data_IF_885621677323
#
_entry.id   IF_885621677323
#
_cell.length_a   1.000
_cell.length_b   1.000
_cell.length_c   1.000
_cell.angle_alpha   90.00
_cell.angle_beta   90.00
_cell.angle_gamma   90.00
#
_symmetry.space_group_name_H-M   'P 1'
#
loop_
_entity.id
_entity.type
_entity.pdbx_description
1 polymer ?
#
# COMPACT_ATOMS: atom_id res chain seq x y z
N UNK A 1 -11.40 -7.60 28.70
CA UNK A 1 -12.30 -7.12 27.62
C UNK A 1 -11.84 -8.10 26.67
N UNK A 2 -12.16 -9.26 25.48
CA UNK A 2 -12.15 -9.86 24.62
C UNK A 2 -12.12 -9.02 23.38
N UNK A 3 -11.01 -8.49 22.57
CA UNK A 3 -10.88 -8.28 21.47
C UNK A 3 -11.87 -8.82 20.45
N UNK A 4 -12.91 -7.86 19.23
CA UNK A 4 -13.47 -8.00 18.59
C UNK A 4 -12.91 -8.64 17.24
N UNK A 5 -13.48 -9.75 16.75
CA UNK A 5 -12.69 -10.57 15.51
C UNK A 5 -12.22 -9.29 14.50
N UNK A 6 -12.97 -8.47 14.30
CA UNK A 6 -12.93 -6.82 13.41
C UNK A 6 -11.19 -6.27 14.03
N UNK A 7 -11.07 -6.64 15.73
CA UNK A 7 -9.54 -5.75 16.23
C UNK A 7 -8.66 -7.03 16.19
N UNK A 8 -9.23 -8.02 16.04
CA UNK A 8 -7.94 -9.00 15.68
C UNK A 8 -7.32 -8.90 14.22
N UNK A 9 -8.72 -9.36 13.17
CA UNK A 9 -8.50 -8.95 11.78
C UNK A 9 -7.52 -7.47 11.06
N UNK A 10 -7.73 -6.40 12.05
CA UNK A 10 -7.41 -5.46 11.56
C UNK A 10 -5.44 -5.50 11.97
N UNK A 11 -4.91 -6.08 13.05
CA UNK A 11 -3.73 -6.32 13.39
C UNK A 11 -3.16 -6.89 12.45
N UNK A 12 -3.54 -7.75 11.02
CA UNK A 12 -3.20 -8.13 9.87
C UNK A 12 -2.50 -7.08 9.02
N UNK A 13 -3.03 -5.76 9.44
CA UNK A 13 -2.48 -4.48 9.00
C UNK A 13 -1.10 -3.99 9.39
N UNK A 14 -0.66 -4.23 10.54
CA UNK A 14 0.79 -4.22 11.03
C UNK A 14 1.80 -5.50 10.60
N UNK A 15 1.23 -6.40 10.43
CA UNK A 15 1.68 -7.89 9.72
C UNK A 15 2.18 -7.75 8.71
N UNK A 16 1.39 -6.75 7.72
CA UNK A 16 1.66 -6.33 6.46
C UNK A 16 2.28 -6.00 6.03
N UNK A 17 2.30 -4.30 6.93
CA UNK A 17 3.77 -3.68 6.98
C UNK A 17 4.97 -4.02 7.70
N UNK A 18 4.76 -4.92 8.03
CA UNK A 18 6.42 -5.33 8.66
C UNK A 18 6.76 -6.46 7.11
N UNK A 19 6.13 -7.06 6.96
CA UNK A 19 6.11 -7.89 5.76
C UNK A 19 6.66 -7.42 4.47
N UNK A 20 6.23 -6.11 3.83
CA UNK A 20 5.95 -5.24 3.38
C UNK A 20 7.84 -4.66 3.14
N UNK A 21 7.93 -4.01 4.36
CA UNK A 21 8.98 -3.60 4.87
C UNK A 21 10.78 -4.38 5.34
N UNK A 22 10.54 -5.90 5.37
CA UNK A 22 11.17 -6.91 5.26
C UNK A 22 12.01 -7.24 3.94
N UNK A 23 10.18 -7.25 2.91
CA UNK A 23 10.67 -7.01 1.31
C UNK A 23 11.81 -6.02 0.58
N UNK A 24 11.51 -4.94 0.89
CA UNK A 24 12.42 -3.89 0.62
C UNK A 24 13.60 -3.27 1.27
N UNK A 25 13.48 -4.05 2.24
CA UNK A 25 15.08 -3.71 3.19
C UNK A 25 15.66 -4.77 2.94
N UNK A 26 15.36 -5.85 3.16
CA UNK A 26 16.25 -7.50 2.38
C UNK A 26 16.18 -8.05 0.81
N UNK A 27 15.88 -7.70 0.36
CA UNK A 27 15.27 -8.20 -1.14
C UNK A 27 17.10 -7.73 -2.00
N UNK A 28 17.29 -6.77 -1.64
CA UNK A 28 18.51 -5.61 -2.47
C UNK A 28 19.89 -6.96 -2.22
N UNK A 29 19.60 -7.08 -0.92
CA UNK A 29 20.75 -8.48 -0.90
C UNK A 29 20.66 -9.58 -2.07
N UNK A 30 19.57 -9.27 -2.43
CA UNK A 30 19.96 -11.01 -3.94
C UNK A 30 19.54 -10.51 -5.20
N UNK A 31 19.97 -8.88 -5.17
CA UNK A 31 19.90 -7.79 -6.06
C UNK A 31 20.92 -7.14 -6.35
N UNK A 32 22.12 -7.92 -7.39
CA UNK A 32 23.51 -7.44 -7.05
C UNK A 32 23.39 -5.91 -7.62
N UNK A 33 23.79 -5.04 -7.41
CA UNK A 33 24.17 -3.41 -8.24
C UNK A 33 23.00 -2.66 -8.27
N UNK A 34 21.88 -2.96 -7.04
CA UNK A 34 20.68 -2.37 -6.79
C UNK A 34 21.41 -0.99 -6.14
N UNK A 35 20.77 0.34 -6.98
CA UNK A 35 21.16 1.51 -6.50
C UNK A 35 19.37 1.89 -6.18
N UNK A 36 19.48 2.07 -4.18
CA UNK A 36 17.80 2.51 -3.81
C UNK A 36 17.80 4.43 -4.12
N UNK A 37 18.75 4.80 -4.75
CA UNK A 37 18.90 6.35 -5.13
C UNK A 37 18.72 6.76 -6.86
N UNK A 38 18.87 5.70 -7.33
CA UNK A 38 18.67 5.67 -8.60
C UNK A 38 17.77 4.91 -9.46
N UNK A 39 17.07 3.53 -8.44
CA UNK A 39 16.34 2.78 -9.36
C UNK A 39 14.59 2.48 -7.93
N UNK A 40 13.63 2.35 -8.47
CA UNK A 40 12.80 2.11 -8.10
C UNK A 40 12.20 0.95 -7.22
N UNK A 41 11.54 1.12 -5.66
CA UNK A 41 11.66 -0.51 -5.14
C UNK A 41 10.58 -1.21 -6.07
N UNK A 42 10.06 -1.28 -7.51
CA UNK A 42 9.24 -1.93 -8.02
C UNK A 42 10.68 -2.99 -8.76
N UNK A 43 11.63 -2.70 -9.04
CA UNK A 43 12.54 -2.81 -9.60
C UNK A 43 12.94 -4.05 -8.70
N UNK A 44 12.58 -4.22 -7.88
CA UNK A 44 12.89 -5.92 -7.24
C UNK A 44 12.20 -6.84 -7.11
N UNK A 45 11.20 -6.62 -7.82
CA UNK A 45 10.01 -7.57 -8.21
C UNK A 45 9.82 -7.90 -9.58
N UNK A 46 10.66 -6.74 -10.57
CA UNK A 46 10.22 -7.43 -11.97
C UNK A 46 10.48 -8.74 -11.83
N UNK A 47 10.27 -9.09 -13.54
CA UNK A 47 10.14 -10.85 -13.81
C UNK A 47 11.36 -11.28 -14.02
N UNK A 48 12.50 -10.55 -14.22
CA UNK A 48 13.27 -11.48 -14.65
C UNK A 48 14.72 -10.73 -13.41
N UNK A 49 14.09 -10.26 -12.18
CA UNK A 49 14.84 -9.83 -11.46
C UNK A 49 15.74 -10.70 -10.21
N UNK A 50 16.83 -10.80 -10.00
CA UNK A 50 17.56 -11.92 -9.02
C UNK A 50 16.87 -11.86 -8.04
N UNK A 51 16.52 -10.87 -7.54
CA UNK A 51 15.81 -10.59 -5.85
C UNK A 51 13.64 -11.15 -6.01
N UNK A 52 13.53 -11.53 -6.68
CA UNK A 52 11.59 -11.74 -7.82
C UNK A 52 12.09 -12.94 -6.31
N UNK A 53 12.35 -13.80 -6.09
CA UNK A 53 12.37 -15.07 -5.28
C UNK A 53 11.63 -14.85 -3.86
N UNK A 54 13.29 -13.84 -3.24
CA UNK A 54 13.16 -13.14 -2.57
C UNK A 54 12.30 -12.33 -1.74
N UNK A 55 11.73 -11.30 -2.89
CA UNK A 55 10.68 -10.23 -2.53
C UNK A 55 9.60 -10.84 -2.28
N UNK A 56 9.32 -12.33 -3.30
CA UNK A 56 7.82 -13.28 -2.92
C UNK A 56 7.71 -13.85 -1.88
N UNK A 57 8.86 -14.20 -1.48
CA UNK A 57 9.06 -15.05 0.28
C UNK A 57 8.48 -14.06 1.09
N UNK A 58 9.24 -12.86 1.18
CA UNK A 58 9.15 -11.64 1.91
C UNK A 58 8.11 -11.05 2.06
N UNK A 59 6.98 -11.08 0.79
CA UNK A 59 6.15 -10.29 0.87
C UNK A 59 4.75 -11.17 0.87
N UNK A 60 4.88 -12.07 1.24
CA UNK A 60 3.76 -13.55 0.90
C UNK A 60 2.15 -12.95 2.12
N UNK A 61 2.73 -12.52 3.21
CA UNK A 61 1.91 -12.05 3.83
C UNK A 61 1.39 -10.46 3.55
N UNK A 62 2.18 -9.54 3.09
CA UNK A 62 1.63 -7.99 3.25
C UNK A 62 0.36 -7.96 1.86
N UNK A 63 0.42 -8.78 1.20
CA UNK A 63 -0.36 -9.33 0.21
C UNK A 63 -1.70 -9.85 0.76
N UNK A 64 -1.95 -10.51 1.16
CA UNK A 64 -2.81 -11.40 2.10
C UNK A 64 -3.64 -10.07 3.08
N UNK A 65 -2.51 -9.69 4.40
CA UNK A 65 -3.12 -9.16 4.82
C UNK A 65 -3.53 -7.93 4.99
N UNK A 66 -2.98 -7.41 3.81
CA UNK A 66 -3.42 -6.09 3.71
C UNK A 66 -4.75 -6.06 2.74
N UNK A 67 -5.25 -6.57 2.33
CA UNK A 67 -7.04 -7.19 1.49
C UNK A 67 -7.73 -7.51 2.61
N UNK A 68 -7.38 -8.05 3.67
CA UNK A 68 -8.07 -8.46 4.48
C UNK A 68 -8.47 -7.57 5.93
N UNK A 69 -6.93 -6.87 5.75
CA UNK A 69 -6.99 -5.89 6.86
C UNK A 69 -7.90 -4.44 6.30
N UNK A 70 -8.12 -3.94 5.06
CA UNK A 70 -8.49 -2.76 4.40
C UNK A 70 -10.30 -3.07 4.78
N UNK A 71 -10.22 -4.32 3.98
CA UNK A 71 -11.89 -4.69 3.90
C UNK A 71 -12.35 -5.11 5.47
N UNK A 72 -12.05 -5.45 6.15
CA UNK A 72 -12.37 -5.37 7.91
C UNK A 72 -12.58 -4.30 8.54
N UNK A 73 -11.82 -3.11 7.88
CA UNK A 73 -11.75 -1.49 8.17
C UNK A 73 -13.01 -0.99 7.90
N UNK A 74 -13.49 -1.70 6.34
CA UNK A 74 -14.36 -1.33 5.50
C UNK A 74 -15.69 -1.58 6.59
N UNK A 75 -15.50 -2.75 7.22
CA UNK A 75 -16.63 -3.37 7.58
C UNK A 75 -16.64 -2.62 9.04
N UNK A 76 -15.84 -2.35 9.41
CA UNK A 76 -15.68 -1.72 11.36
C UNK A 76 -16.07 -0.38 11.22
N UNK A 77 -15.94 0.39 9.88
CA UNK A 77 -16.34 1.78 9.56
C UNK A 77 -17.67 1.98 9.62
N UNK A 78 -18.27 0.91 9.16
CA UNK A 78 -19.67 0.82 8.36
C UNK A 78 -20.63 1.42 9.79
N UNK A 79 -21.48 2.68 9.65
CA UNK A 79 -22.53 3.37 10.34
C UNK A 79 -21.58 4.06 11.30
N UNK A 80 -20.24 4.28 11.59
CA UNK A 80 -19.10 4.96 12.34
C UNK A 80 -19.29 6.04 11.76
N UNK A 81 -19.05 6.87 12.76
CA UNK A 81 -18.45 8.63 12.33
C UNK A 81 -18.81 9.23 11.02
N UNK A 82 -18.13 9.97 11.00
CA UNK A 82 -18.43 11.15 10.10
C UNK A 82 -18.98 10.11 8.19
N UNK A 83 -19.49 11.02 7.72
CA UNK A 83 -19.62 10.03 6.01
C UNK A 83 -18.40 10.57 5.75
N UNK A 84 -17.37 11.56 5.54
CA UNK A 84 -16.30 12.10 5.14
C UNK A 84 -15.11 10.95 5.07
N UNK A 85 -15.12 10.71 6.60
CA UNK A 85 -13.94 9.58 7.09
C UNK A 85 -14.16 8.25 6.47
N UNK A 86 -15.21 8.00 6.23
CA UNK A 86 -15.85 6.56 5.56
C UNK A 86 -15.64 6.85 4.51
N UNK A 87 -15.76 8.07 3.42
CA UNK A 87 -15.48 7.93 2.39
C UNK A 87 -14.34 8.02 1.50
N UNK A 88 -13.37 8.58 2.65
CA UNK A 88 -11.97 8.56 2.32
C UNK A 88 -11.46 6.92 2.37
N UNK A 89 -11.58 6.50 3.52
CA UNK A 89 -11.64 4.88 3.93
C UNK A 89 -11.87 3.91 2.95
N UNK A 90 -13.10 4.04 2.58
CA UNK A 90 -13.27 3.50 1.09
C UNK A 90 -12.76 3.50 -0.17
N UNK A 91 -11.99 5.15 -0.25
CA UNK A 91 -11.72 5.56 -1.80
C UNK A 91 -9.56 4.50 -1.06
N UNK A 92 -9.17 4.50 -0.37
CA UNK A 92 -8.38 4.12 0.35
C UNK A 92 -8.25 2.74 -0.23
N UNK A 93 -9.42 2.01 0.29
CA UNK A 93 -9.42 0.74 -0.01
C UNK A 93 -9.70 0.20 -1.32
N UNK A 94 -9.92 0.84 -2.36
CA UNK A 94 -10.50 0.68 -3.56
C UNK A 94 -8.69 0.75 -4.64
N UNK A 95 -7.97 1.62 -3.99
CA UNK A 95 -6.73 2.27 -4.48
C UNK A 95 -6.20 0.92 -3.70
N UNK A 96 -5.80 -0.02 -2.85
CA UNK A 96 -5.30 -0.71 -1.96
C UNK A 96 -5.64 -2.71 -3.30
N UNK A 97 -6.46 -2.57 -4.04
CA UNK A 97 -7.10 -3.57 -4.11
C UNK A 97 -6.78 -3.16 -5.57
N UNK A 98 -6.89 -2.04 -6.21
CA UNK A 98 -6.10 -1.58 -7.28
C UNK A 98 -4.53 -1.97 -7.39
N UNK A 99 -4.41 -2.00 -6.90
CA UNK A 99 -2.62 -1.78 -6.24
C UNK A 99 -1.96 -3.79 -6.43
N UNK A 100 -3.10 -3.78 -5.71
CA UNK A 100 -2.91 -5.80 -5.28
C UNK A 100 -3.23 -6.51 -6.63
N UNK A 101 -3.93 -5.74 -7.41
CA UNK A 101 -4.49 -6.27 -8.80
C UNK A 101 -3.30 -6.19 -9.33
N UNK A 102 -3.65 -4.92 -9.78
CA UNK A 102 -2.79 -3.84 -10.87
C UNK A 102 -1.53 -4.71 -11.03
N UNK A 103 -0.70 -4.42 -9.71
CA UNK A 103 0.61 -5.24 -9.80
C UNK A 103 0.92 -6.32 -10.06
N UNK A 104 0.09 -6.96 -9.86
CA UNK A 104 -0.28 -8.73 -10.09
C UNK A 104 -0.08 -9.24 -12.01
N UNK A 105 -1.09 -8.77 -12.13
CA UNK A 105 -1.31 -8.27 -13.22
C UNK A 105 -0.05 -8.15 -14.22
N UNK A 106 0.67 -6.74 -13.85
CA UNK A 106 1.43 -5.92 -14.99
C UNK A 106 2.53 -5.93 -13.73
N UNK A 107 2.98 -7.07 -13.84
CA UNK A 107 4.58 -6.70 -12.86
C UNK A 107 5.57 -6.25 -14.26
N UNK A 108 6.68 -5.48 -14.02
CA UNK A 108 7.38 -4.81 -14.48
C UNK A 108 7.92 -6.03 -15.64
N UNK A 109 8.51 -6.08 -16.49
CA UNK A 109 9.01 -7.13 -17.60
C UNK A 109 10.21 -6.98 -17.03
N UNK A 110 11.36 -6.34 -16.87
CA UNK A 110 12.93 -6.12 -16.33
C UNK A 110 12.81 -4.76 -15.67
N UNK A 111 13.89 -4.54 -15.01
CA UNK A 111 14.44 -3.62 -14.02
C UNK A 111 14.32 -2.35 -14.65
N UNK A 112 13.77 -1.14 -14.07
CA UNK A 112 13.52 0.20 -14.86
C UNK A 112 12.12 -0.59 -15.86
N UNK A 113 12.52 0.32 -16.97
CA UNK A 113 11.64 0.09 -17.65
C UNK A 113 11.75 -0.01 -19.11
N UNK A 114 11.32 -1.15 -19.58
CA UNK A 114 11.84 -1.76 -21.55
C UNK A 114 10.94 -1.04 -22.10
N UNK A 115 9.70 -0.62 -21.97
CA UNK A 115 8.38 0.02 -22.61
C UNK A 115 7.63 -1.18 -23.18
N UNK A 116 7.63 -2.47 -22.96
CA UNK A 116 6.82 -3.23 -23.45
C UNK A 116 5.07 -3.13 -22.60
N UNK A 117 4.39 -3.72 -23.12
CA UNK A 117 2.77 -3.85 -22.70
C UNK A 117 2.98 -3.50 -21.00
N UNK A 118 3.63 -4.64 -20.52
CA UNK A 118 3.36 -5.05 -18.82
C UNK A 118 4.11 -3.83 -18.45
N UNK A 119 4.76 -2.82 -19.19
CA UNK A 119 5.88 -1.88 -18.04
C UNK A 119 5.04 -0.79 -18.24
N UNK A 120 4.26 -0.80 -19.74
CA UNK A 120 3.17 0.55 -19.87
C UNK A 120 2.12 0.39 -18.66
N UNK A 121 1.65 -0.84 -18.28
CA UNK A 121 0.36 -0.84 -17.95
C UNK A 121 0.69 -0.99 -15.91
N UNK A 122 1.66 -1.02 -15.76
CA UNK A 122 2.96 -1.07 -14.78
C UNK A 122 2.65 0.46 -14.34
N UNK A 123 2.71 1.36 -15.11
CA UNK A 123 3.23 2.51 -14.90
C UNK A 123 1.76 3.34 -15.01
N UNK A 124 0.75 2.76 -15.16
CA UNK A 124 -0.73 3.19 -15.46
C UNK A 124 -0.92 2.90 -14.06
N UNK A 125 -0.81 1.74 -13.62
CA UNK A 125 -1.12 0.99 -12.33
C UNK A 125 -0.80 1.79 -11.15
N UNK A 126 0.69 2.47 -11.21
CA UNK A 126 1.16 3.12 -10.16
C UNK A 126 0.26 4.39 -10.50
N UNK A 127 0.33 5.06 -11.61
CA UNK A 127 -0.23 6.34 -11.37
C UNK A 127 -1.54 6.74 -11.00
N UNK A 128 -2.15 5.56 -11.03
CA UNK A 128 -3.42 5.39 -10.55
C UNK A 128 -3.74 5.35 -8.74
N UNK A 129 -2.58 4.43 -8.53
CA UNK A 129 -2.32 4.28 -7.25
C UNK A 129 -2.10 5.24 -6.37
N UNK A 130 -1.07 6.17 -6.87
CA UNK A 130 -0.48 7.39 -6.23
C UNK A 130 -1.87 8.30 -5.87
N UNK A 131 -2.13 8.33 -7.04
CA UNK A 131 -3.73 9.40 -7.53
C UNK A 131 -4.69 9.60 -6.67
N UNK A 132 -4.75 8.15 -6.25
CA UNK A 132 -5.60 7.40 -5.28
C UNK A 132 -5.44 7.78 -3.60
N UNK A 133 -4.38 6.99 -3.58
CA UNK A 133 -3.73 7.59 -2.59
C UNK A 133 -3.69 8.63 -1.89
N UNK A 134 -2.90 9.73 -2.51
CA UNK A 134 -2.99 11.42 -2.30
C UNK A 134 -4.82 11.84 -1.94
N UNK A 135 -5.57 11.20 -2.58
CA UNK A 135 -7.18 11.95 -2.90
C UNK A 135 -7.70 11.40 -1.76
N UNK A 136 -7.51 10.02 -1.16
CA UNK A 136 -7.82 9.70 -0.41
C UNK A 136 -7.36 10.20 1.03
N UNK A 137 -6.17 10.08 1.20
CA UNK A 137 -5.36 10.84 2.91
C UNK A 137 -5.56 11.98 2.63
N UNK A 138 -6.16 13.13 1.50
CA UNK A 138 -6.12 14.23 1.58
C UNK A 138 -8.01 14.18 2.14
N UNK A 139 -8.81 13.22 1.77
CA UNK A 139 -10.19 13.31 2.61
C UNK A 139 -9.96 13.21 3.29
N UNK A 140 -9.01 11.69 3.97
CA UNK A 140 -9.17 11.45 5.65
C UNK A 140 -8.27 12.51 6.32
N UNK A 141 -7.41 13.49 6.40
CA UNK A 141 -6.94 14.28 6.94
C UNK A 141 -8.59 15.67 6.53
N UNK A 142 -9.12 15.46 6.02
CA UNK A 142 -9.90 17.12 5.55
C UNK A 142 -11.15 16.68 7.14
N UNK A 143 -11.31 15.11 7.04
CA UNK A 143 -12.19 14.91 7.79
C UNK A 143 -12.09 14.78 9.31
N UNK A 144 -10.23 14.49 9.70
CA UNK A 144 -9.59 14.26 10.83
C UNK A 144 -9.94 16.15 11.63
N UNK A 145 -9.75 17.01 10.31
CA UNK A 145 -9.55 18.28 10.61
C UNK A 145 -11.19 19.26 11.58
N UNK A 146 -11.78 18.64 10.87
CA UNK A 146 -13.51 18.56 10.78
C UNK A 146 -14.56 17.86 12.19
N UNK A 147 -13.86 16.95 12.23
CA UNK A 147 -14.16 16.40 13.21
C UNK A 147 -13.57 15.87 14.59
N UNK A 148 -13.25 16.43 16.02
CA UNK A 148 -12.12 15.45 16.92
C UNK A 148 -12.29 14.19 17.34
N UNK A 149 -13.39 13.57 16.80
CA UNK A 149 -13.70 12.27 17.09
C UNK A 149 -12.82 11.37 16.00
N UNK A 150 -12.46 12.47 14.83
CA UNK A 150 -11.81 11.40 13.83
C UNK A 150 -10.53 12.14 13.62
N UNK A 151 -9.85 13.22 14.57
CA UNK A 151 -8.37 13.45 14.55
C UNK A 151 -7.16 12.18 14.47
N UNK A 152 -7.13 11.08 15.19
CA UNK A 152 -6.26 10.83 15.40
C UNK A 152 -6.55 9.72 13.75
N UNK A 153 -7.07 9.74 13.11
CA UNK A 153 -7.22 9.15 11.66
C UNK A 153 -6.66 10.17 10.63
N UNK A 154 -6.81 11.71 10.75
CA UNK A 154 -6.22 12.59 9.73
C UNK A 154 -4.50 12.98 10.35
N UNK A 155 -4.57 12.50 11.26
CA UNK A 155 -2.90 12.23 11.87
C UNK A 155 -2.12 11.55 11.50
N UNK A 156 -2.28 10.05 11.40
CA UNK A 156 -2.29 9.38 10.77
C UNK A 156 -1.83 9.41 9.57
N UNK A 157 -2.88 9.61 8.49
CA UNK A 157 -3.10 9.87 7.38
C UNK A 157 -2.21 11.37 6.88
N UNK A 158 -1.92 12.10 7.29
CA UNK A 158 -0.83 13.10 7.40
C UNK A 158 0.46 12.59 7.63
N UNK A 159 0.39 12.08 7.71
CA UNK A 159 1.95 10.68 8.93
C UNK A 159 2.29 10.58 7.17
N UNK A 160 1.34 9.61 6.88
CA UNK A 160 1.35 8.68 5.80
C UNK A 160 1.41 9.67 4.60
N UNK A 161 0.82 10.22 4.16
CA UNK A 161 0.89 11.21 2.85
C UNK A 161 2.86 11.98 3.01
N UNK A 162 3.23 12.24 3.81
CA UNK A 162 4.32 13.25 4.26
C UNK A 162 5.50 12.04 3.85
N UNK A 163 5.12 10.55 4.81
CA UNK A 163 6.19 9.44 4.28
C UNK A 163 6.18 8.94 2.54
N UNK A 164 4.91 9.34 1.84
CA UNK A 164 4.38 8.80 0.32
C UNK A 164 5.50 9.93 -0.41
N UNK A 165 5.84 10.93 0.15
CA UNK A 165 5.90 12.08 -0.47
C UNK A 165 7.64 12.60 -0.62
N UNK A 166 8.20 11.92 0.66
CA UNK A 166 9.67 12.11 0.95
C UNK A 166 10.42 11.21 0.37
N UNK A 167 9.60 10.08 -0.26
CA UNK A 167 9.84 8.46 -0.83
C UNK A 167 10.13 7.75 0.37
N UNK A 168 9.65 7.01 0.42
CA UNK A 168 9.94 6.05 1.62
C UNK A 168 10.95 5.21 1.18
#
# INVERSE_FOLDING_TARGET
MKKTLTQRLGLLGIVSLLSYTAAVVFSPIAYPGYNRMAQAVSDLSAADAPSLALWNQLSAFYNACEIVCVTVVCIGIQGQKTKLLRAGIYLFAVMEWISAVGYRMFPLSTGGYAGEFQDIMHMVTTGLVVLLSIASLTVIIIAGAKDKRCRSYGVCAAAALGMMLVGA
#
